data_IF_248786661376
#
_entry.id   IF_248786661376
#
_cell.length_a   1.000
_cell.length_b   1.000
_cell.length_c   1.000
_cell.angle_alpha   90.00
_cell.angle_beta   90.00
_cell.angle_gamma   90.00
#
_symmetry.space_group_name_H-M   'P 1'
#
loop_
_entity.id
_entity.type
_entity.pdbx_description
1 polymer ?
#
# COMPACT_ATOMS: atom_id res chain seq x y z
N UNK A 1 -10.03 0.41 25.21
CA UNK A 1 -10.19 1.94 25.25
C UNK A 1 -9.76 2.69 24.29
N UNK A 2 -9.85 3.23 22.85
CA UNK A 2 -9.13 3.71 21.34
C UNK A 2 -10.47 5.03 21.08
N UNK A 3 -10.38 6.18 21.29
CA UNK A 3 -11.42 6.86 20.75
C UNK A 3 -11.16 6.66 19.10
N UNK A 4 -11.85 6.37 17.96
CA UNK A 4 -12.08 6.46 16.70
C UNK A 4 -12.53 7.70 16.38
N UNK A 5 -12.05 8.35 15.40
CA UNK A 5 -12.72 9.65 15.33
C UNK A 5 -13.02 9.79 13.51
N UNK A 6 -13.59 10.28 13.17
CA UNK A 6 -14.02 10.51 11.79
C UNK A 6 -13.60 12.22 11.62
N UNK A 7 -13.07 13.10 10.73
CA UNK A 7 -12.72 14.16 10.49
C UNK A 7 -12.28 14.88 9.33
N UNK A 8 -13.02 15.69 9.04
CA UNK A 8 -12.98 15.98 7.61
C UNK A 8 -11.97 16.77 6.82
N UNK A 9 -11.55 16.40 5.70
CA UNK A 9 -11.00 17.06 4.41
C UNK A 9 -9.69 18.82 4.80
N UNK A 10 -8.23 18.79 4.54
CA UNK A 10 -8.18 18.83 3.25
C UNK A 10 -6.48 18.37 2.99
N UNK A 11 -5.57 18.38 2.28
CA UNK A 11 -5.87 19.55 0.82
C UNK A 11 -5.62 18.53 -0.48
N UNK A 12 -6.08 19.67 -1.69
CA UNK A 12 -5.45 19.44 -3.08
C UNK A 12 -4.31 18.50 -3.29
N UNK A 13 -4.79 17.55 -4.96
CA UNK A 13 -3.71 17.53 -5.59
C UNK A 13 -3.77 18.74 -6.90
N UNK A 14 -2.85 19.14 -7.20
CA UNK A 14 -2.96 20.18 -8.36
C UNK A 14 -3.04 19.52 -9.69
N UNK A 15 -3.89 19.94 -10.53
CA UNK A 15 -4.09 19.67 -11.90
C UNK A 15 -3.61 21.11 -12.57
N UNK A 16 -3.09 21.11 -13.56
CA UNK A 16 -2.57 22.37 -14.53
C UNK A 16 -3.64 22.81 -15.42
N UNK A 17 -3.37 24.36 -15.95
CA UNK A 17 -4.61 25.26 -16.49
C UNK A 17 -4.65 24.50 -17.92
N UNK A 18 -5.81 25.18 -18.15
CA UNK A 18 -5.98 25.77 -19.71
C UNK A 18 -7.02 27.11 -19.32
N UNK A 19 -6.22 27.94 -20.34
CA UNK A 19 -7.05 29.23 -20.46
C UNK A 19 -8.83 29.37 -21.18
N UNK A 20 -9.14 30.07 -20.98
CA UNK A 20 -10.42 31.08 -21.72
C UNK A 20 -11.69 31.19 -22.74
N UNK A 21 -12.16 31.76 -22.23
CA UNK A 21 -13.12 32.60 -23.22
C UNK A 21 -13.97 33.58 -22.35
N UNK A 22 -14.63 34.98 -23.27
CA UNK A 22 -15.24 35.60 -22.68
C UNK A 22 -16.61 35.79 -22.66
N UNK A 23 -17.43 36.75 -22.52
CA UNK A 23 -17.91 37.42 -23.04
C UNK A 23 -19.77 37.23 -22.28
N UNK A 24 -20.54 38.07 -21.38
CA UNK A 24 -22.22 38.45 -21.74
C UNK A 24 -22.04 39.43 -20.90
N UNK A 25 -22.78 40.44 -21.28
CA UNK A 25 -23.38 41.60 -20.71
C UNK A 25 -24.80 41.39 -20.42
N UNK A 26 -25.17 41.92 -19.33
CA UNK A 26 -26.82 42.35 -18.88
C UNK A 26 -27.39 43.83 -18.30
N UNK A 27 -27.16 44.35 -19.14
CA UNK A 27 -28.00 46.00 -19.02
C UNK A 27 -29.61 45.51 -18.06
N UNK A 28 -29.83 45.92 -16.92
CA UNK A 28 -31.13 46.29 -16.92
C UNK A 28 -30.77 47.35 -16.17
N UNK A 29 -32.14 48.55 -16.27
CA UNK A 29 -31.84 49.57 -15.85
C UNK A 29 -33.42 49.84 -15.03
N UNK A 30 -33.78 51.01 -14.18
CA UNK A 30 -34.92 51.14 -13.40
C UNK A 30 -35.78 50.48 -12.24
N UNK A 31 -36.38 50.97 -11.53
CA UNK A 31 -36.90 52.11 -11.39
C UNK A 31 -36.58 52.34 -9.82
N UNK A 32 -36.55 54.08 -9.79
CA UNK A 32 -37.14 54.58 -8.70
C UNK A 32 -38.51 54.38 -7.59
N UNK A 33 -37.95 54.19 -6.60
CA UNK A 33 -39.30 54.23 -5.96
C UNK A 33 -39.33 55.02 -4.35
N UNK A 34 -40.54 55.64 -4.14
CA UNK A 34 -40.26 56.05 -3.17
C UNK A 34 -40.58 55.89 -1.39
N UNK A 35 -40.13 56.58 -0.63
CA UNK A 35 -40.50 56.36 0.52
C UNK A 35 -41.78 55.42 0.94
N UNK A 36 -41.22 54.01 1.73
CA UNK A 36 -42.78 53.63 2.79
C UNK A 36 -41.45 53.51 4.14
N UNK A 37 -42.03 54.72 5.22
CA UNK A 37 -42.03 54.52 6.80
C UNK A 37 -42.79 53.18 7.10
N UNK A 38 -42.41 51.77 7.42
CA UNK A 38 -43.10 50.63 8.25
C UNK A 38 -42.38 50.05 9.37
N UNK A 39 -43.33 49.75 10.15
CA UNK A 39 -43.49 49.33 11.67
C UNK A 39 -42.02 48.22 11.80
N UNK A 40 -41.76 48.18 13.01
CA UNK A 40 -40.56 47.60 13.76
C UNK A 40 -41.70 46.27 13.66
N UNK A 41 -41.25 45.45 12.52
CA UNK A 41 -40.89 43.69 12.67
C UNK A 41 -40.06 42.92 12.85
N UNK A 42 -40.19 42.90 14.53
CA UNK A 42 -38.38 42.23 15.18
C UNK A 42 -38.98 40.74 15.15
N UNK A 43 -38.47 40.13 13.52
CA UNK A 43 -38.56 39.17 13.46
C UNK A 43 -37.44 38.17 14.48
N UNK A 44 -38.18 37.16 14.71
CA UNK A 44 -37.42 36.40 15.68
C UNK A 44 -37.09 35.38 14.58
N UNK A 45 -36.06 35.21 14.19
CA UNK A 45 -35.45 34.41 13.59
C UNK A 45 -34.72 33.28 14.54
N UNK A 46 -35.36 32.72 14.70
CA UNK A 46 -35.27 31.00 14.87
C UNK A 46 -34.26 30.52 14.44
N UNK A 47 -33.28 30.73 14.73
CA UNK A 47 -32.01 30.17 14.59
C UNK A 47 -31.99 28.94 14.11
N UNK A 48 -32.51 28.48 13.00
CA UNK A 48 -32.65 26.73 12.39
C UNK A 48 -31.17 26.01 12.89
N UNK A 49 -31.29 25.52 14.30
CA UNK A 49 -30.11 24.48 14.70
C UNK A 49 -30.03 23.32 13.68
N UNK A 50 -29.14 23.71 13.02
CA UNK A 50 -28.39 23.02 12.25
C UNK A 50 -28.02 21.32 13.55
N UNK A 51 -29.14 20.37 13.09
CA UNK A 51 -28.55 19.38 14.10
C UNK A 51 -27.48 18.85 14.12
N UNK A 52 -26.55 19.11 15.53
CA UNK A 52 -25.04 18.60 15.47
C UNK A 52 -25.06 17.09 15.51
N UNK A 53 -25.20 16.57 14.30
CA UNK A 53 -24.76 15.10 14.44
C UNK A 53 -24.13 14.44 14.88
N UNK A 54 -23.86 14.02 15.91
CA UNK A 54 -22.45 13.46 16.67
C UNK A 54 -22.19 12.53 16.25
N UNK A 55 -20.82 12.40 15.75
CA UNK A 55 -20.31 11.15 14.57
C UNK A 55 -20.42 10.12 15.32
N UNK A 56 -21.45 8.97 14.42
CA UNK A 56 -21.81 7.97 14.94
C UNK A 56 -20.35 7.04 15.20
N UNK A 57 -19.99 6.30 16.63
CA UNK A 57 -19.38 5.47 17.17
C UNK A 57 -19.36 4.10 16.26
N UNK A 58 -18.38 4.33 14.88
CA UNK A 58 -18.14 2.63 14.66
C UNK A 58 -17.15 1.87 15.68
N UNK A 59 -17.79 0.80 15.38
CA UNK A 59 -16.72 -0.84 15.89
C UNK A 59 -15.47 -0.30 15.06
N UNK A 60 -14.40 -1.45 16.21
CA UNK A 60 -13.08 -1.88 15.33
C UNK A 60 -13.39 -2.73 14.27
N UNK A 61 -14.53 -3.71 14.18
CA UNK A 61 -14.67 -4.59 13.15
C UNK A 61 -14.99 -3.86 11.87
N UNK A 62 -16.15 -2.50 11.85
CA UNK A 62 -16.83 -1.87 11.00
C UNK A 62 -15.23 -1.26 10.15
N UNK A 63 -14.49 -0.86 11.41
CA UNK A 63 -13.44 0.15 10.80
C UNK A 63 -12.20 -1.19 9.81
N UNK A 64 -12.04 -1.81 10.49
CA UNK A 64 -11.49 -3.28 9.41
C UNK A 64 -11.76 -3.79 8.17
N UNK A 65 -13.16 -3.65 8.52
CA UNK A 65 -13.53 -4.12 6.63
C UNK A 65 -13.84 -2.85 5.67
N UNK A 66 -14.21 -1.55 6.17
CA UNK A 66 -13.79 -0.48 5.65
C UNK A 66 -12.43 0.01 5.05
N UNK A 67 -11.56 -0.25 5.61
CA UNK A 67 -9.49 -0.55 5.25
C UNK A 67 -9.58 -1.60 4.50
N UNK A 68 -10.38 -2.89 4.55
CA UNK A 68 -10.29 -3.61 3.60
C UNK A 68 -10.38 -3.74 2.21
N UNK A 69 -11.76 -2.89 1.71
CA UNK A 69 -11.87 -2.58 0.73
C UNK A 69 -11.13 -1.13 -0.50
N UNK A 70 -11.08 -0.32 0.85
CA UNK A 70 -9.84 0.63 0.19
C UNK A 70 -8.61 0.27 -0.05
N UNK A 71 -8.35 -1.08 1.37
CA UNK A 71 -7.15 -2.09 0.91
C UNK A 71 -6.77 -2.56 -0.70
N UNK A 72 -8.15 -3.02 -0.66
CA UNK A 72 -7.82 -3.92 -1.95
C UNK A 72 -7.86 -2.83 -3.17
N UNK A 73 -8.59 -1.47 -3.52
CA UNK A 73 -8.13 -0.75 -4.44
C UNK A 73 -7.47 0.00 -4.47
N UNK A 74 -6.37 0.65 -3.14
CA UNK A 74 -5.15 1.13 -3.09
C UNK A 74 -3.79 0.00 -3.90
N UNK A 75 -3.93 -1.51 -3.76
CA UNK A 75 -3.29 -2.28 -3.73
C UNK A 75 -3.51 -2.96 -5.60
N UNK A 76 -4.50 -2.94 -5.63
CA UNK A 76 -4.81 -2.73 -7.61
C UNK A 76 -3.94 -1.66 -8.25
N UNK A 77 -4.25 -0.40 -7.68
CA UNK A 77 -3.14 0.52 -7.86
C UNK A 77 -2.04 0.52 -8.01
N UNK A 78 -1.66 -0.18 -6.83
CA UNK A 78 0.35 -0.55 -6.89
C UNK A 78 0.13 -1.77 -7.58
N UNK A 79 -1.06 -2.52 -7.77
CA UNK A 79 -0.37 -3.68 -8.90
C UNK A 79 -0.14 -3.06 -10.68
N UNK A 80 -1.42 -2.03 -10.81
CA UNK A 80 -0.34 -1.34 -12.37
C UNK A 80 0.67 -0.55 -12.54
N UNK A 81 1.70 -0.41 -12.05
CA UNK A 81 2.91 -0.30 -11.69
C UNK A 81 3.83 -1.54 -11.48
N UNK A 82 4.66 -1.89 -12.94
CA UNK A 82 5.25 -2.91 -12.61
C UNK A 82 6.39 -2.84 -11.59
N UNK A 83 6.80 -3.66 -10.64
CA UNK A 83 7.82 -3.75 -9.64
C UNK A 83 7.74 -2.95 -8.30
N UNK A 84 6.45 -2.53 -8.64
CA UNK A 84 6.10 -1.25 -7.80
C UNK A 84 5.47 -2.21 -6.39
N UNK A 85 6.01 -1.85 -5.01
CA UNK A 85 5.62 -2.21 -3.70
C UNK A 85 5.34 -1.21 -3.06
N UNK A 86 4.72 -1.57 -1.82
CA UNK A 86 3.83 -0.62 -0.72
C UNK A 86 4.37 -1.44 0.71
N UNK A 87 4.65 -0.26 1.46
CA UNK A 87 5.28 -0.91 2.91
C UNK A 87 3.62 -0.55 3.77
N UNK A 88 3.93 -1.27 4.58
CA UNK A 88 2.55 -1.93 5.84
C UNK A 88 2.32 -0.34 6.53
N UNK A 89 2.97 1.05 6.91
CA UNK A 89 2.91 2.15 6.90
C UNK A 89 2.59 2.90 6.63
N UNK A 90 2.90 2.78 4.98
CA UNK A 90 2.26 3.55 4.04
C UNK A 90 0.43 3.30 3.35
N UNK A 91 0.27 1.99 3.59
CA UNK A 91 -0.58 1.04 2.93
C UNK A 91 -1.49 1.59 4.37
N UNK A 92 -1.02 1.55 5.73
CA UNK A 92 -2.31 1.91 7.17
C UNK A 92 -2.68 3.27 6.88
N UNK A 93 -1.58 3.92 6.79
CA UNK A 93 -2.13 5.70 6.43
C UNK A 93 -3.13 5.62 5.35
N UNK A 94 -2.76 4.78 4.13
CA UNK A 94 -3.49 5.21 2.89
C UNK A 94 -4.59 4.97 3.07
N UNK A 95 -5.09 3.63 3.71
CA UNK A 95 -6.50 3.12 3.84
C UNK A 95 -7.13 3.88 4.88
N UNK A 96 -6.44 4.58 5.93
CA UNK A 96 -7.49 5.45 7.42
C UNK A 96 -7.90 6.90 6.26
N UNK A 97 -6.56 6.96 5.34
CA UNK A 97 -6.80 8.67 3.95
C UNK A 97 -7.90 8.29 3.68
N UNK A 98 -8.43 7.56 3.20
CA UNK A 98 -9.52 7.02 2.32
C UNK A 98 -10.66 6.55 2.48
N UNK A 99 -10.62 5.81 3.50
CA UNK A 99 -11.96 5.23 4.09
C UNK A 99 -12.30 6.41 4.93
N UNK A 100 -11.52 7.96 5.16
CA UNK A 100 -11.99 8.70 6.20
C UNK A 100 -11.80 8.21 7.84
N UNK A 101 -11.54 7.02 8.33
CA UNK A 101 -12.04 6.40 9.56
C UNK A 101 -10.29 6.50 10.01
N UNK A 102 -10.40 7.39 10.82
CA UNK A 102 -8.78 7.53 11.71
C UNK A 102 -8.74 6.10 13.44
N UNK A 103 -7.44 6.18 13.01
CA UNK A 103 -6.94 5.50 14.70
C UNK A 103 -5.42 5.85 15.22
N UNK A 104 -5.40 5.82 16.17
CA UNK A 104 -4.21 6.07 17.07
C UNK A 104 -3.33 4.49 17.37
N UNK A 105 -4.30 3.67 16.93
CA UNK A 105 -3.95 2.16 17.55
C UNK A 105 -2.36 1.96 16.68
N UNK A 106 -1.24 1.62 16.66
CA UNK A 106 -0.56 0.94 15.99
C UNK A 106 -0.59 0.16 15.29
N UNK A 107 -0.09 0.74 13.63
CA UNK A 107 -0.83 -0.43 12.71
C UNK A 107 -0.64 -2.08 12.65
N UNK A 108 0.10 -2.31 13.09
CA UNK A 108 0.94 -3.55 13.40
C UNK A 108 -0.16 -4.35 14.17
N UNK A 109 -1.10 -3.63 15.11
CA UNK A 109 -2.20 -4.14 15.94
C UNK A 109 -3.44 -5.00 15.05
N UNK A 110 -3.32 -4.19 13.18
CA UNK A 110 -4.41 -4.54 12.71
C UNK A 110 -4.70 -4.69 11.62
N UNK A 111 -3.71 -4.37 11.04
CA UNK A 111 -3.14 -4.44 9.41
C UNK A 111 -3.03 -5.56 8.77
N UNK A 112 -2.72 -6.42 9.75
CA UNK A 112 -2.35 -8.53 9.20
C UNK A 112 -4.10 -8.62 9.28
N UNK A 113 -5.53 -8.58 10.22
CA UNK A 113 -6.10 -8.46 9.63
C UNK A 113 -7.37 -8.09 8.62
N UNK A 114 -7.09 -6.58 8.06
CA UNK A 114 -7.33 -6.14 7.10
C UNK A 114 -6.33 -6.83 5.86
N UNK A 115 -5.24 -7.04 6.07
CA UNK A 115 -4.35 -8.07 4.93
C UNK A 115 -5.30 -9.59 4.44
N UNK A 116 -5.55 -10.19 5.80
CA UNK A 116 -5.97 -11.33 5.49
C UNK A 116 -7.41 -11.27 5.36
N UNK A 117 -8.42 -10.21 5.20
CA UNK A 117 -9.59 -10.27 4.88
C UNK A 117 -9.42 -9.51 2.79
N UNK A 118 -8.49 -8.97 3.31
CA UNK A 118 -8.62 -8.45 1.55
C UNK A 118 -8.33 -9.97 0.69
N UNK A 119 -7.20 -10.55 1.35
CA UNK A 119 -7.08 -12.00 0.59
C UNK A 119 -7.76 -12.64 0.41
N UNK A 120 -8.56 -12.94 1.21
CA UNK A 120 -10.07 -13.75 1.08
C UNK A 120 -11.49 -13.39 0.28
N UNK A 121 -11.25 -11.74 0.17
CA UNK A 121 -12.23 -11.33 -1.03
C UNK A 121 -11.17 -11.29 -2.31
N UNK A 122 -9.86 -11.27 -2.77
CA UNK A 122 -9.56 -11.77 -3.71
C UNK A 122 -9.66 -13.15 -4.17
N UNK A 123 -9.37 -14.12 -2.76
CA UNK A 123 -9.86 -15.34 -3.54
C UNK A 123 -11.08 -16.10 -3.74
N UNK A 124 -12.32 -15.12 -3.18
CA UNK A 124 -13.38 -15.09 -3.62
C UNK A 124 -13.87 -14.52 -5.34
N UNK A 125 -12.74 -13.45 -5.57
CA UNK A 125 -12.94 -13.00 -6.77
C UNK A 125 -12.57 -13.47 -8.15
N UNK A 126 -11.72 -14.26 -7.62
CA UNK A 126 -10.31 -14.63 -8.43
C UNK A 126 -9.61 -13.96 -8.99
N UNK A 127 -9.34 -12.95 -8.32
CA UNK A 127 -8.10 -12.12 -7.82
C UNK A 127 -6.73 -12.65 -7.72
N UNK A 128 -5.98 -12.16 -7.97
CA UNK A 128 -4.46 -12.78 -7.42
C UNK A 128 -3.89 -12.28 -5.45
N UNK A 129 -3.28 -12.48 -5.40
CA UNK A 129 -2.81 -12.28 -4.20
C UNK A 129 -2.66 -11.17 -4.09
N UNK A 130 -2.84 -9.78 -4.33
CA UNK A 130 -2.76 -8.17 -4.31
C UNK A 130 -1.65 -8.15 -2.78
N UNK A 131 -1.98 -8.40 -1.40
CA UNK A 131 -1.35 -8.67 -0.37
C UNK A 131 0.35 -9.07 -0.60
N UNK A 132 0.13 -9.81 -1.46
CA UNK A 132 1.81 -10.35 -2.01
C UNK A 132 3.05 -8.97 -2.31
N UNK A 133 2.22 -7.92 -2.59
CA UNK A 133 2.80 -6.30 -3.16
C UNK A 133 2.85 -5.32 -1.50
N UNK A 134 2.55 -6.24 -0.66
CA UNK A 134 2.92 -5.42 0.77
C UNK A 134 4.06 -5.97 1.19
N UNK A 135 4.99 -5.08 2.01
CA UNK A 135 6.52 -5.31 2.57
C UNK A 135 6.68 -4.97 3.49
N UNK A 136 7.66 -5.20 4.72
CA UNK A 136 8.17 -4.63 5.93
C UNK A 136 8.91 -3.52 5.83
N UNK A 137 8.92 -2.44 5.88
CA UNK A 137 9.35 -1.62 5.57
C UNK A 137 10.93 -1.43 5.85
N UNK A 138 11.52 -2.19 6.83
CA UNK A 138 13.19 -2.24 6.80
C UNK A 138 13.54 -3.38 6.18
N UNK A 139 12.70 -4.97 6.42
CA UNK A 139 13.27 -6.26 5.65
C UNK A 139 12.70 -6.21 4.33
N UNK A 140 11.74 -5.80 3.44
CA UNK A 140 11.50 -5.77 2.76
C UNK A 140 11.05 -7.61 2.39
N UNK A 141 10.42 -8.02 3.45
CA UNK A 141 9.67 -9.29 3.39
C UNK A 141 7.72 -8.98 3.22
N UNK A 142 7.43 -9.88 2.63
CA UNK A 142 6.38 -9.98 3.00
C UNK A 142 5.84 -10.66 4.73
N UNK A 143 6.51 -11.48 5.41
CA UNK A 143 6.08 -11.39 6.89
C UNK A 143 5.21 -13.03 6.94
N UNK A 144 4.93 -12.94 8.37
CA UNK A 144 3.87 -14.07 8.61
C UNK A 144 2.52 -14.07 8.30
N UNK A 145 1.97 -12.87 7.69
CA UNK A 145 0.54 -12.72 7.24
C UNK A 145 0.58 -13.27 6.47
N UNK A 146 1.16 -13.38 5.26
CA UNK A 146 1.76 -13.97 4.18
C UNK A 146 0.76 -15.73 4.10
N UNK A 147 1.17 -16.35 5.54
CA UNK A 147 0.77 -17.42 5.22
C UNK A 147 -1.09 -17.61 4.89
N UNK A 148 -1.91 -16.95 5.22
CA UNK A 148 -3.24 -16.70 4.94
C UNK A 148 -3.28 -16.53 3.79
N UNK A 149 -2.19 -16.03 2.55
CA UNK A 149 -2.26 -16.38 1.41
C UNK A 149 -2.21 -18.11 0.57
N UNK A 150 -1.25 -18.53 1.23
CA UNK A 150 -0.60 -19.74 1.22
C UNK A 150 -2.06 -20.79 1.79
N UNK A 151 -2.86 -20.79 2.64
CA UNK A 151 -3.94 -21.20 3.28
C UNK A 151 -5.10 -21.05 2.39
N UNK A 152 -5.22 -20.19 1.63
CA UNK A 152 -6.64 -19.59 0.40
C UNK A 152 -5.79 -20.26 -0.91
N UNK A 153 -5.28 -20.41 -1.02
CA UNK A 153 -4.49 -20.77 -2.32
C UNK A 153 -4.16 -22.97 -2.20
N UNK A 154 -4.72 -23.50 -0.68
CA UNK A 154 -4.36 -24.66 -0.89
C UNK A 154 -2.30 -25.49 -0.69
N UNK A 155 -1.56 -24.03 -0.58
CA UNK A 155 -0.71 -24.33 -0.34
C UNK A 155 0.06 -24.55 1.19
N UNK A 156 0.83 -25.71 1.23
CA UNK A 156 1.36 -25.77 2.39
C UNK A 156 2.28 -24.90 2.80
N UNK A 157 1.75 -24.36 4.22
CA UNK A 157 2.73 -23.41 4.90
C UNK A 157 4.24 -23.56 4.59
N UNK A 158 5.09 -22.39 4.33
CA UNK A 158 6.28 -22.35 3.74
C UNK A 158 6.82 -21.76 5.23
N UNK A 159 7.89 -22.85 5.56
CA UNK A 159 8.52 -22.20 6.84
C UNK A 159 9.55 -22.13 6.49
N UNK A 160 10.56 -21.89 5.00
CA UNK A 160 11.88 -21.29 5.16
C UNK A 160 11.48 -19.80 4.45
N UNK A 161 11.76 -18.82 4.92
CA UNK A 161 11.96 -17.06 4.48
C UNK A 161 12.03 -17.05 3.16
N UNK A 162 13.37 -17.59 2.57
CA UNK A 162 13.23 -17.48 1.07
C UNK A 162 12.39 -17.96 0.30
N UNK A 163 12.33 -19.33 0.20
CA UNK A 163 11.18 -19.79 -0.61
C UNK A 163 9.42 -18.94 0.02
N UNK A 164 9.45 -18.38 0.82
CA UNK A 164 8.33 -18.01 1.24
C UNK A 164 8.27 -16.05 0.52
N UNK A 165 9.38 -15.72 0.31
CA UNK A 165 10.01 -14.16 -0.50
C UNK A 165 9.51 -15.01 -1.80
N UNK A 166 10.14 -16.37 -2.37
CA UNK A 166 10.10 -16.40 -4.08
C UNK A 166 8.49 -16.84 -4.26
N UNK A 167 7.98 -17.11 -3.73
CA UNK A 167 6.38 -17.53 -3.68
C UNK A 167 5.48 -16.07 -4.03
N UNK A 168 6.33 -14.83 -2.83
CA UNK A 168 5.22 -13.61 -2.84
C UNK A 168 5.97 -13.16 -3.95
N UNK A 169 7.12 -13.14 -4.80
CA UNK A 169 7.81 -13.02 -5.65
C UNK A 169 7.16 -13.07 -7.33
N UNK A 170 6.54 -14.62 -7.22
CA UNK A 170 5.35 -15.01 -8.16
C UNK A 170 4.12 -14.65 -8.30
N UNK A 171 3.78 -14.32 -7.14
CA UNK A 171 2.36 -14.01 -7.13
C UNK A 171 2.32 -12.18 -7.23
N UNK A 172 3.41 -11.60 -6.70
CA UNK A 172 3.26 -10.26 -7.54
C UNK A 172 3.60 -9.82 -8.91
N UNK A 173 3.79 -11.02 -9.68
CA UNK A 173 3.96 -10.90 -10.77
C UNK A 173 2.34 -11.32 -11.80
N UNK A 174 1.88 -12.09 -10.86
CA UNK A 174 0.55 -11.85 -11.38
C UNK A 174 -0.79 -11.34 -11.09
N UNK A 175 -0.24 -10.04 -9.74
CA UNK A 175 -0.92 -8.88 -9.49
C UNK A 175 -0.53 -7.99 -11.26
N UNK A 176 0.86 -7.70 -11.52
CA UNK A 176 1.01 -6.88 -12.01
C UNK A 176 0.66 -7.57 -13.66
N UNK A 177 0.41 -8.61 -13.73
CA UNK A 177 0.14 -8.97 -15.13
C UNK A 177 -1.53 -8.59 -15.18
N UNK A 178 -2.37 -9.50 -14.04
CA UNK A 178 -3.83 -8.67 -13.76
C UNK A 178 -4.09 -7.40 -14.17
N UNK A 179 -3.67 -6.37 -13.71
CA UNK A 179 -3.40 -5.12 -13.42
C UNK A 179 -3.03 -4.62 -14.97
N UNK A 180 -2.46 -5.19 -15.44
CA UNK A 180 -2.19 -4.57 -16.97
C UNK A 180 -0.89 -3.54 -17.02
N UNK A 181 -0.48 -3.93 -15.84
CA UNK A 181 1.17 -3.24 -15.70
C UNK A 181 2.12 -3.37 -16.98
N UNK A 182 2.13 -1.86 -17.53
CA UNK A 182 3.62 -1.78 -18.32
C UNK A 182 4.74 -2.85 -18.31
N UNK A 183 5.07 -3.71 -18.41
CA UNK A 183 5.91 -4.58 -18.20
C UNK A 183 6.79 -4.35 -19.70
N UNK A 184 8.14 -5.30 -19.22
CA UNK A 184 9.59 -5.00 -20.75
C UNK A 184 8.57 -6.25 -21.49
N UNK A 185 9.48 -6.28 -22.36
CA UNK A 185 8.59 -6.82 -24.04
C UNK A 185 8.91 -8.43 -23.46
N UNK A 186 10.01 -8.69 -22.68
CA UNK A 186 10.17 -10.12 -22.52
C UNK A 186 9.43 -10.53 -21.64
N UNK A 187 8.60 -9.59 -21.09
CA UNK A 187 6.87 -10.40 -20.00
C UNK A 187 7.98 -10.40 -18.69
N UNK A 188 8.86 -9.37 -18.42
CA UNK A 188 8.79 -9.72 -16.86
C UNK A 188 9.53 -10.51 -16.32
N UNK A 189 10.20 -9.93 -15.42
CA UNK A 189 10.69 -11.43 -14.15
C UNK A 189 10.28 -11.00 -12.74
N UNK A 190 10.05 -12.30 -12.26
CA UNK A 190 9.60 -12.41 -10.79
C UNK A 190 11.08 -11.75 -10.03
N UNK A 191 10.37 -10.63 -8.98
CA UNK A 191 11.60 -10.60 -8.05
C UNK A 191 11.42 -9.83 -6.60
N UNK A 192 12.56 -10.67 -6.02
CA UNK A 192 12.48 -9.96 -4.18
C UNK A 192 12.46 -8.71 -4.48
N UNK A 193 11.69 -7.56 -3.30
CA UNK A 193 11.90 -6.12 -3.13
C UNK A 193 13.68 -5.98 -3.17
N UNK A 194 13.36 -4.69 -3.72
CA UNK A 194 14.59 -4.33 -4.08
C UNK A 194 15.86 -4.04 -2.55
N UNK A 195 14.88 -4.21 -1.14
CA UNK A 195 15.59 -4.25 -0.04
C UNK A 195 16.48 -5.98 0.38
N UNK A 196 15.22 -6.48 0.21
CA UNK A 196 15.71 -8.25 0.50
C UNK A 196 16.70 -8.62 -0.87
N UNK A 197 16.65 -7.90 -1.66
CA UNK A 197 17.61 -8.37 -2.55
C UNK A 197 19.51 -7.61 -2.70
N UNK A 198 19.21 -6.36 -2.29
CA UNK A 198 19.80 -6.04 -1.19
C UNK A 198 21.03 -6.80 -0.31
N UNK A 199 20.29 -6.64 0.79
CA UNK A 199 20.78 -7.40 1.65
C UNK A 199 21.56 -8.98 1.77
N UNK A 200 20.48 -9.71 0.54
CA UNK A 200 21.09 -11.33 0.34
C UNK A 200 22.13 -10.95 -0.26
N UNK A 201 22.46 -9.86 -1.26
CA UNK A 201 23.31 -9.65 -2.37
C UNK A 201 25.25 -9.26 -1.07
N UNK A 202 24.70 -8.95 -0.53
CA UNK A 202 25.67 -7.93 0.81
C UNK A 202 25.62 -9.49 1.46
N UNK A 203 25.06 -9.80 1.96
CA UNK A 203 25.24 -11.48 2.95
C UNK A 203 26.07 -12.37 2.38
N UNK A 204 25.97 -12.28 0.63
CA UNK A 204 26.85 -13.66 -0.06
C UNK A 204 27.94 -13.21 -0.40
N UNK A 205 28.14 -12.11 -0.39
CA UNK A 205 29.60 -10.96 -0.85
C UNK A 205 30.40 -11.19 1.30
N UNK A 206 29.91 -10.95 2.08
CA UNK A 206 30.71 -11.30 3.16
C UNK A 206 30.66 -12.70 3.64
N UNK A 207 30.12 -13.44 3.36
CA UNK A 207 29.98 -14.87 3.58
C UNK A 207 31.33 -15.07 2.37
N UNK A 208 31.47 -14.82 1.46
CA UNK A 208 32.19 -15.42 0.47
C UNK A 208 33.84 -14.63 0.66
N UNK A 209 33.75 -13.49 1.64
CA UNK A 209 35.16 -12.68 1.77
C UNK A 209 35.74 -13.03 3.49
N UNK A 210 34.74 -14.11 4.09
CA UNK A 210 34.75 -14.64 5.50
C UNK A 210 34.98 -16.17 5.44
N UNK A 211 35.14 -16.88 3.80
CA UNK A 211 35.38 -18.31 3.86
C UNK A 211 36.78 -18.68 3.92
N UNK A 212 36.60 -19.62 4.70
CA UNK A 212 38.37 -19.98 4.74
C UNK A 212 38.72 -20.32 3.40
N UNK A 213 40.03 -20.10 3.07
CA UNK A 213 40.78 -20.73 1.49
C UNK A 213 40.69 -21.92 1.35
N UNK A 214 39.89 -22.35 0.11
CA UNK A 214 40.10 -23.93 0.10
C UNK A 214 41.95 -24.08 -0.04
N UNK A 215 42.17 -25.00 0.97
CA UNK A 215 43.90 -25.83 1.17
C UNK A 215 43.82 -26.65 -0.16
N UNK A 216 45.02 -26.76 -0.61
CA UNK A 216 45.70 -28.00 -1.43
C UNK A 216 45.95 -28.85 -0.43
N UNK A 217 45.16 -29.99 -0.95
CA UNK A 217 45.12 -31.64 -0.02
C UNK A 217 46.80 -32.57 0.10
N UNK A 218 47.39 -31.46 -1.21
CA UNK A 218 49.22 -32.24 -0.85
C UNK A 218 49.96 -31.13 -0.66
N UNK A 219 49.90 -29.89 -1.08
CA UNK A 219 51.10 -29.28 -0.20
C UNK A 219 51.05 -27.92 0.64
N UNK A 220 49.50 -27.88 0.86
CA UNK A 220 48.96 -27.38 2.19
C UNK A 220 48.87 -25.57 2.11
N UNK A 221 49.36 -25.03 0.49
CA UNK A 221 48.92 -23.75 -0.12
C UNK A 221 47.52 -23.58 -0.35
N UNK A 222 47.15 -22.50 0.31
CA UNK A 222 45.73 -22.22 -0.45
C UNK A 222 45.62 -22.04 -1.81
N UNK A 223 44.54 -22.39 -2.49
CA UNK A 223 44.52 -22.30 -3.77
C UNK A 223 43.33 -21.24 -4.24
N UNK A 224 43.98 -20.65 -5.53
CA UNK A 224 43.07 -19.71 -5.74
C UNK A 224 42.04 -19.79 -6.52
N UNK A 225 41.13 -18.55 -6.98
CA UNK A 225 39.47 -19.16 -7.08
C UNK A 225 40.08 -19.58 -8.53
N UNK A 226 40.82 -20.01 -9.19
CA UNK A 226 40.81 -20.86 -10.48
C UNK A 226 40.13 -22.05 -10.01
N UNK A 227 40.38 -22.41 -8.75
CA UNK A 227 40.38 -24.16 -8.01
C UNK A 227 41.62 -25.10 -8.59
N UNK A 228 42.94 -24.24 -9.03
CA UNK A 228 43.90 -25.21 -9.42
C UNK A 228 44.61 -25.15 -8.42
N UNK A 229 45.59 -25.52 -7.70
CA UNK A 229 47.44 -25.29 -7.18
C UNK A 229 48.29 -25.21 -8.04
N UNK A 230 48.62 -23.60 -7.60
CA UNK A 230 49.53 -23.38 -9.03
C UNK A 230 51.03 -23.96 -8.46
N UNK A 231 51.57 -24.73 -7.59
CA UNK A 231 52.62 -25.38 -6.91
C UNK A 231 52.35 -27.34 -7.50
N UNK A 232 50.80 -28.02 -7.60
CA UNK A 232 50.56 -28.72 -7.65
C UNK A 232 50.23 -29.31 -9.01
N UNK A 233 49.62 -28.61 -9.76
CA UNK A 233 48.78 -28.39 -11.16
C UNK A 233 47.59 -28.99 -10.78
#
# INVERSE_FOLDING_TARGET
MGKLMAVGRMTYWRTTDTEVATGAENELVVDEFDDVDDETVADEVAAEVEPTVEPLAITAGEAEDAWAEEARQILAGVAGTYHMLIDHTDLANAVQKASGIYTSTNAHYWIGRVLNQVAAVNAVKGEPALTSLVVHRVQGTVGDDYDEVLRLMGVPAISDPNEREKHAAAARMECYRWAGAKMPEDGGNAALSPKLAQRITRERKRAREEAPPTVCPTCFMAIPPTGVCDNCG
#
